data_IF_035742656822
#
_entry.id   IF_035742656822
#
_cell.length_a   1.000
_cell.length_b   1.000
_cell.length_c   1.000
_cell.angle_alpha   90.00
_cell.angle_beta   90.00
_cell.angle_gamma   90.00
#
_symmetry.space_group_name_H-M   'P 1'
#
loop_
_entity.id
_entity.type
_entity.pdbx_description
1 polymer ?
#
# COMPACT_ATOMS: atom_id res chain seq x y z
N UNK A 1 2.82 -13.88 7.62
CA UNK A 1 3.07 -12.18 8.54
C UNK A 1 2.25 -11.00 7.99
N UNK A 2 1.49 -10.40 8.69
CA UNK A 2 0.52 -9.76 8.11
C UNK A 2 1.33 -7.84 7.47
N UNK A 3 0.68 -7.69 6.70
CA UNK A 3 1.57 -6.12 5.96
C UNK A 3 2.21 -5.32 6.74
N UNK A 4 1.65 -4.89 8.22
CA UNK A 4 1.65 -4.21 9.11
C UNK A 4 3.02 -4.53 9.62
N UNK A 5 3.38 -5.71 9.88
CA UNK A 5 4.99 -6.70 10.60
C UNK A 5 5.75 -6.21 9.34
N UNK A 6 5.38 -6.42 8.29
CA UNK A 6 6.61 -6.77 7.12
C UNK A 6 6.99 -4.48 6.83
N UNK A 7 5.97 -3.88 7.16
CA UNK A 7 6.25 -2.58 6.70
C UNK A 7 6.92 -1.76 7.91
N UNK A 8 6.50 -2.48 8.90
CA UNK A 8 7.37 -2.23 10.51
C UNK A 8 8.91 -2.50 10.57
N UNK A 9 9.01 -3.78 9.80
CA UNK A 9 10.27 -4.34 9.36
C UNK A 9 11.07 -3.75 8.60
N UNK A 10 10.62 -3.21 7.39
CA UNK A 10 11.03 -2.49 6.19
C UNK A 10 11.32 -0.91 6.92
N UNK A 11 10.77 -0.26 7.53
CA UNK A 11 10.64 1.03 7.84
C UNK A 11 11.98 1.18 8.54
N UNK A 12 12.31 0.15 9.46
CA UNK A 12 13.69 -0.25 10.79
C UNK A 12 15.01 -0.39 9.84
N UNK A 13 14.71 -1.11 8.54
CA UNK A 13 15.92 -1.77 7.64
C UNK A 13 16.26 -0.34 6.91
N UNK A 14 17.57 0.00 7.30
CA UNK A 14 18.08 1.06 6.57
C UNK A 14 18.90 0.63 5.61
N UNK A 15 18.67 -0.68 5.19
CA UNK A 15 19.30 -1.48 3.80
C UNK A 15 18.16 -1.61 2.50
N UNK A 16 16.77 -1.10 2.86
CA UNK A 16 16.13 -1.31 1.92
C UNK A 16 16.10 -0.21 1.08
N UNK A 17 16.23 -0.42 -0.56
CA UNK A 17 15.85 1.10 -1.13
C UNK A 17 15.11 1.44 -1.20
N UNK A 18 14.89 2.76 -1.53
CA UNK A 18 13.58 3.26 -1.74
C UNK A 18 12.66 2.54 -2.82
N UNK A 19 12.26 1.93 -3.60
CA UNK A 19 11.44 1.53 -4.60
C UNK A 19 10.78 0.34 -3.74
N UNK A 20 11.29 -0.50 -3.23
CA UNK A 20 10.95 -1.19 -2.12
C UNK A 20 10.13 -1.30 -1.32
N UNK A 21 10.90 -0.22 -0.24
CA UNK A 21 10.10 0.95 0.49
C UNK A 21 8.58 1.00 -0.02
N UNK A 22 8.75 2.02 -1.24
CA UNK A 22 7.45 2.38 -1.63
C UNK A 22 6.51 1.49 -2.36
N UNK A 23 6.88 0.13 -2.47
CA UNK A 23 5.92 -1.04 -3.01
C UNK A 23 5.46 -1.20 -1.69
N UNK A 24 5.94 -1.34 -0.56
CA UNK A 24 5.34 -1.70 0.60
C UNK A 24 4.52 -0.88 1.63
N UNK A 25 4.45 0.58 1.24
CA UNK A 25 3.98 1.62 1.44
C UNK A 25 2.46 1.83 0.62
N UNK A 26 2.66 0.69 -0.69
CA UNK A 26 1.43 0.97 -1.42
C UNK A 26 0.80 -0.17 -1.26
N UNK A 27 1.28 -1.19 -1.33
CA UNK A 27 0.35 -2.32 -0.20
C UNK A 27 -0.19 -1.89 0.63
N UNK A 28 0.57 -1.47 1.60
CA UNK A 28 -0.53 -0.98 3.06
C UNK A 28 -1.33 -0.01 2.79
N UNK A 29 -1.12 0.85 1.79
CA UNK A 29 -2.20 1.89 1.66
C UNK A 29 -3.43 1.56 0.88
N UNK A 30 -3.32 0.11 0.18
CA UNK A 30 -4.54 -0.83 -0.83
C UNK A 30 -5.04 -0.97 0.08
N UNK A 31 -4.65 -1.55 1.31
CA UNK A 31 -4.93 -2.25 2.94
C UNK A 31 -6.03 -1.04 3.59
N UNK A 32 -5.90 -0.17 3.55
CA UNK A 32 -6.09 1.02 4.48
C UNK A 32 -7.55 1.34 3.72
N UNK A 33 -6.77 1.89 2.22
CA UNK A 33 -7.79 1.64 1.60
C UNK A 33 -9.23 1.29 1.18
N UNK A 34 -8.92 0.04 1.47
CA UNK A 34 -9.90 -0.99 1.42
C UNK A 34 -11.03 -0.95 2.49
N UNK A 35 -9.98 -1.04 3.87
CA UNK A 35 -10.59 -0.83 4.97
C UNK A 35 -11.67 0.34 5.60
N UNK A 36 -11.39 1.65 4.61
CA UNK A 36 -12.49 2.63 4.87
C UNK A 36 -13.61 2.23 3.36
N UNK A 37 -13.53 1.91 2.51
CA UNK A 37 -14.41 1.27 1.59
C UNK A 37 -15.66 1.05 1.91
N UNK A 38 -16.45 1.21 1.40
CA UNK A 38 -17.72 0.14 1.72
C UNK A 38 -18.12 -1.03 1.66
N UNK A 39 -18.50 -1.84 1.93
CA UNK A 39 -17.89 -3.48 1.97
C UNK A 39 -18.24 -3.74 0.62
N UNK A 40 -17.34 -4.97 -0.06
CA UNK A 40 -17.22 -5.09 -1.04
C UNK A 40 -16.87 -4.32 -2.27
N UNK A 41 -17.03 -2.76 -1.77
CA UNK A 41 -16.19 -1.78 -2.98
C UNK A 41 -14.62 -2.03 -2.90
N UNK A 42 -13.99 -1.89 -3.86
CA UNK A 42 -12.74 -1.93 -3.90
C UNK A 42 -12.15 -0.53 -4.26
N UNK A 43 -10.81 0.25 -3.11
CA UNK A 43 -10.71 0.86 -3.56
C UNK A 43 -9.55 0.80 -4.87
N UNK A 44 -9.77 2.22 -5.51
CA UNK A 44 -9.03 2.95 -6.83
C UNK A 44 -7.76 3.34 -6.62
N UNK A 45 -7.17 3.69 -7.57
CA UNK A 45 -5.84 4.08 -7.29
C UNK A 45 -5.64 5.38 -6.57
N UNK A 46 -6.41 6.25 -7.30
CA UNK A 46 -5.99 7.59 -6.77
C UNK A 46 -6.39 7.88 -4.82
N UNK A 47 -7.65 6.80 -4.54
CA UNK A 47 -7.60 6.56 -3.10
C UNK A 47 -6.49 6.14 -2.31
N UNK A 48 -5.82 4.88 -3.01
CA UNK A 48 -4.79 4.60 -2.64
C UNK A 48 -3.59 5.13 -2.53
N UNK A 49 -3.24 6.52 -3.59
CA UNK A 49 -1.82 7.43 -3.51
C UNK A 49 -2.69 8.64 -2.56
N UNK A 50 -3.43 8.66 -2.41
CA UNK A 50 -4.16 9.75 -1.10
C UNK A 50 -4.14 9.14 0.19
N UNK A 51 -4.40 8.03 0.40
CA UNK A 51 -3.81 7.18 1.38
C UNK A 51 -2.45 7.37 2.43
N UNK A 52 -1.34 6.47 0.97
CA UNK A 52 -0.55 6.47 0.82
C UNK A 52 0.50 8.11 1.45
N UNK A 53 -0.15 9.10 0.81
CA UNK A 53 0.19 10.58 1.31
C UNK A 53 -0.53 10.72 2.57
N UNK A 54 -1.83 10.64 3.11
CA UNK A 54 -2.14 10.81 4.04
C UNK A 54 -1.33 10.28 5.76
N UNK A 55 -1.34 8.86 5.53
CA UNK A 55 -1.17 7.70 6.68
C UNK A 55 0.46 8.20 6.80
N UNK A 56 1.43 8.11 5.65
CA UNK A 56 2.96 7.36 5.47
C UNK A 56 3.78 8.86 4.85
N UNK A 57 2.87 9.65 4.90
CA UNK A 57 3.67 11.42 4.14
C UNK A 57 4.51 10.64 3.16
N UNK A 58 4.17 9.35 2.13
CA UNK A 58 4.67 9.14 0.91
C UNK A 58 4.06 9.30 -0.20
N UNK A 59 4.86 9.60 -1.21
CA UNK A 59 4.62 10.35 -2.32
C UNK A 59 4.81 8.90 -3.40
N UNK A 60 3.93 7.67 -3.76
CA UNK A 60 3.65 7.06 -4.35
C UNK A 60 2.92 7.40 -6.34
N UNK A 61 3.61 7.01 -7.03
CA UNK A 61 2.70 7.41 -8.55
C UNK A 61 1.68 6.35 -8.69
N UNK A 62 1.02 6.76 -9.43
CA UNK A 62 -0.14 5.91 -9.80
C UNK A 62 -0.03 4.44 -10.21
N UNK A 63 1.14 4.24 -10.56
CA UNK A 63 1.38 3.04 -11.62
C UNK A 63 1.36 2.58 -10.38
N UNK A 64 2.96 2.41 -9.29
CA UNK A 64 2.95 2.18 -8.04
C UNK A 64 1.35 1.83 -7.67
N UNK A 65 0.15 2.05 -7.43
CA UNK A 65 -0.96 1.85 -6.67
C UNK A 65 -1.30 1.40 -7.65
N UNK A 66 -1.97 1.10 -8.33
CA UNK A 66 -2.13 -0.11 -9.71
C UNK A 66 -1.51 -1.04 -9.88
N UNK A 67 -0.08 -1.33 -9.31
CA UNK A 67 0.85 -2.68 -9.15
C UNK A 67 0.34 -2.97 -7.94
N UNK A 68 -0.16 -2.31 -7.06
CA UNK A 68 -0.15 -2.67 -5.68
C UNK A 68 -1.71 -3.12 -5.57
N UNK A 69 -2.37 -2.22 -6.05
CA UNK A 69 -3.94 -3.44 -6.44
C UNK A 69 -3.87 -4.47 -7.37
N UNK A 70 -3.59 -4.61 -8.11
CA UNK A 70 -3.40 -5.96 -8.69
C UNK A 70 -2.80 -6.92 -8.65
N UNK A 71 -2.04 -7.14 -7.07
CA UNK A 71 -1.23 -7.80 -6.27
C UNK A 71 -2.21 -8.52 -5.39
N UNK A 72 -2.76 -7.51 -4.97
CA UNK A 72 -3.78 -7.52 -3.47
C UNK A 72 -5.30 -8.31 -3.88
N UNK A 73 -5.30 -8.29 -5.10
CA UNK A 73 -6.48 -8.17 -5.87
C UNK A 73 -6.18 -10.21 -6.15
N UNK A 74 -5.09 -10.33 -5.94
CA UNK A 74 -4.67 -11.67 -6.07
C UNK A 74 -4.91 -12.33 -5.11
N UNK A 75 -4.94 -11.87 -3.73
CA UNK A 75 -4.20 -12.52 -2.57
C UNK A 75 -5.33 -12.75 -1.42
N UNK A 76 -6.61 -12.48 -2.04
CA UNK A 76 -7.93 -12.56 -1.22
C UNK A 76 -8.81 -13.67 -1.45
N UNK A 77 -8.30 -14.80 -1.82
CA UNK A 77 -9.34 -16.01 -1.76
C UNK A 77 -8.45 -17.07 -1.09
#
# INVERSE_FOLDING_TARGET
MTIWRKLLTALKDDRLDEAERDVLLAQAAVRIAADRCAPRQRPTADEVVTVAREEFAALIDPGQARAALATWGRGDG
#
